data_IF_879379588523
#
_entry.id   IF_879379588523
#
_cell.length_a   1.000
_cell.length_b   1.000
_cell.length_c   1.000
_cell.angle_alpha   90.00
_cell.angle_beta   90.00
_cell.angle_gamma   90.00
#
_symmetry.space_group_name_H-M   'P 1'
#
loop_
_entity.id
_entity.type
_entity.pdbx_description
1 polymer ?
#
# COMPACT_ATOMS: atom_id res chain seq x y z
N UNK A 1 7.91 5.46 -6.15
CA UNK A 1 6.82 3.96 -6.60
C UNK A 1 6.92 3.11 -5.10
N UNK A 2 5.89 3.24 -4.46
CA UNK A 2 5.54 2.32 -3.91
C UNK A 2 4.77 1.40 -4.64
N UNK A 3 5.24 -0.03 -4.59
CA UNK A 3 4.31 -1.04 -4.86
C UNK A 3 3.28 -1.66 -4.41
N UNK A 4 2.55 -1.75 -4.94
CA UNK A 4 1.49 -2.14 -3.94
C UNK A 4 1.93 -4.11 -3.36
N UNK A 5 1.69 -4.63 -2.47
CA UNK A 5 1.83 -5.73 -1.81
C UNK A 5 1.73 -6.71 -2.48
N UNK A 6 2.31 -7.91 -2.75
CA UNK A 6 2.69 -8.59 -3.21
C UNK A 6 1.81 -9.71 -2.65
N UNK A 7 0.21 -10.69 -3.45
CA UNK A 7 -0.71 -11.15 -3.21
C UNK A 7 -0.03 -12.82 -2.84
N UNK A 8 -0.61 -13.20 -1.87
CA UNK A 8 -0.63 -15.06 -1.60
C UNK A 8 -1.13 -15.29 -1.45
N UNK A 9 -0.74 -16.94 -2.92
CA UNK A 9 -2.19 -17.55 -2.79
C UNK A 9 -2.49 -18.30 -1.59
N UNK A 10 -3.47 -18.18 -1.60
CA UNK A 10 -4.70 -19.36 -0.62
C UNK A 10 -5.10 -20.67 -1.08
N UNK A 11 -5.53 -20.43 -2.33
CA UNK A 11 -5.77 -21.87 -3.07
C UNK A 11 -6.10 -21.63 -4.37
N UNK A 12 -6.70 -22.35 -5.13
CA UNK A 12 -7.23 -22.26 -6.32
C UNK A 12 -8.31 -21.25 -6.93
N UNK A 13 -8.57 -20.21 -6.27
CA UNK A 13 -10.14 -19.39 -6.56
C UNK A 13 -9.61 -17.93 -5.32
N UNK A 14 -8.77 -17.81 -4.44
CA UNK A 14 -8.82 -17.26 -3.47
C UNK A 14 -7.59 -16.64 -3.18
N UNK A 15 -7.19 -15.63 -3.32
CA UNK A 15 -5.65 -14.61 -3.06
C UNK A 15 -6.05 -13.79 -1.64
N UNK A 16 -4.67 -13.33 -1.02
CA UNK A 16 -5.02 -12.52 0.17
C UNK A 16 -3.72 -11.74 0.14
N UNK A 17 -3.30 -10.71 0.97
CA UNK A 17 -2.47 -9.70 1.55
C UNK A 17 -2.00 -9.78 3.07
N UNK A 18 -0.96 -9.57 3.15
CA UNK A 18 -0.57 -9.44 4.63
C UNK A 18 -1.34 -8.26 5.11
N UNK A 19 -2.21 -8.13 6.08
CA UNK A 19 -2.71 -7.04 6.19
C UNK A 19 -1.87 -6.00 6.74
N UNK A 20 -0.55 -6.36 7.40
CA UNK A 20 0.53 -5.58 7.84
C UNK A 20 1.09 -4.93 6.68
N UNK A 21 1.16 -5.64 5.88
CA UNK A 21 2.02 -4.65 4.44
C UNK A 21 0.39 -3.76 3.71
N UNK A 22 -0.58 -4.26 3.67
CA UNK A 22 -1.19 -3.29 3.01
C UNK A 22 -1.67 -1.86 4.48
N UNK A 23 -1.56 -2.77 5.38
CA UNK A 23 -1.33 -1.03 6.06
C UNK A 23 -0.77 0.05 5.65
N UNK A 24 0.54 -0.76 5.60
CA UNK A 24 1.76 0.01 5.28
C UNK A 24 2.08 1.02 4.16
N UNK A 25 1.30 0.17 3.11
CA UNK A 25 1.23 0.73 1.52
C UNK A 25 0.19 2.20 1.57
N UNK A 26 -0.73 1.80 2.64
CA UNK A 26 -2.00 2.80 2.46
C UNK A 26 -1.44 3.73 3.60
N UNK A 27 -0.75 3.62 4.40
CA UNK A 27 0.06 5.18 4.71
C UNK A 27 0.75 5.89 4.40
N UNK A 28 2.18 5.24 3.70
CA UNK A 28 2.76 5.69 2.65
C UNK A 28 2.45 6.25 1.68
N UNK A 29 0.97 5.80 1.10
CA UNK A 29 0.09 6.37 0.15
C UNK A 29 -0.36 7.95 0.27
N UNK A 30 -1.30 7.88 1.52
CA UNK A 30 -1.44 8.78 2.47
C UNK A 30 -0.47 9.88 2.61
N UNK A 31 0.59 9.40 3.32
CA UNK A 31 1.81 10.49 3.37
C UNK A 31 2.39 11.28 1.89
N UNK A 32 2.55 10.43 1.32
CA UNK A 32 3.12 10.62 0.10
C UNK A 32 1.64 11.83 -0.82
N UNK A 33 1.36 11.77 -0.36
CA UNK A 33 -0.68 12.27 -1.22
C UNK A 33 -0.73 13.62 -0.47
N UNK A 34 0.02 13.60 0.84
CA UNK A 34 -0.25 14.79 2.04
C UNK A 34 1.08 15.48 1.81
N UNK A 35 2.03 15.16 2.17
CA UNK A 35 3.51 15.51 1.76
C UNK A 35 3.75 16.26 0.41
N UNK A 36 2.77 15.48 -0.77
CA UNK A 36 3.08 16.51 -2.29
C UNK A 36 1.89 17.68 -2.01
N UNK A 37 1.61 18.07 -1.00
CA UNK A 37 0.69 19.33 -0.47
C UNK A 37 1.47 20.22 -0.09
N UNK A 38 2.63 19.99 -0.04
CA UNK A 38 3.44 20.82 1.19
C UNK A 38 4.41 21.72 0.68
N UNK A 39 4.90 21.47 -0.20
CA UNK A 39 6.15 21.40 -0.96
C UNK A 39 6.29 22.79 -1.71
N UNK A 40 4.53 23.38 -1.82
CA UNK A 40 4.79 25.11 -2.65
C UNK A 40 3.80 25.78 -1.58
N UNK A 41 4.43 26.12 -0.58
CA UNK A 41 4.00 27.08 -0.17
C UNK A 41 5.12 28.19 1.04
#
# INVERSE_FOLDING_TARGET
KGDFPLSISLGDRAVGWLQAEVNQWLEQRISASRTAGVEHA
#
